data_IF_809334768096
#
_entry.id   IF_809334768096
#
_cell.length_a   1.000
_cell.length_b   1.000
_cell.length_c   1.000
_cell.angle_alpha   90.00
_cell.angle_beta   90.00
_cell.angle_gamma   90.00
#
_symmetry.space_group_name_H-M   'P 1'
#
loop_
_entity.id
_entity.type
_entity.pdbx_description
1 polymer ?
#
# COMPACT_ATOMS: atom_id res chain seq x y z
N UNK A 1 -6.29 -3.03 -12.09
CA UNK A 1 -6.73 -1.37 -12.55
C UNK A 1 -7.81 -0.98 -12.59
N UNK A 2 -7.65 -0.16 -12.48
CA UNK A 2 -8.42 1.15 -12.03
C UNK A 2 -10.42 0.71 -12.92
N UNK A 3 -10.95 0.20 -11.79
CA UNK A 3 -12.18 -0.13 -12.67
C UNK A 3 -12.98 1.37 -13.74
N UNK A 4 -13.18 1.40 -15.56
CA UNK A 4 -14.04 2.28 -15.78
C UNK A 4 -15.48 2.94 -15.18
N UNK A 5 -15.74 2.37 -13.95
CA UNK A 5 -16.96 2.93 -13.28
C UNK A 5 -16.09 3.72 -12.24
N UNK A 6 -15.05 3.75 -12.01
CA UNK A 6 -14.54 4.98 -11.05
C UNK A 6 -14.12 5.84 -12.09
N UNK A 7 -13.91 5.72 -13.31
CA UNK A 7 -12.75 6.86 -14.52
C UNK A 7 -11.83 6.15 -14.54
N UNK A 8 -11.72 4.98 -14.66
CA UNK A 8 -10.60 4.57 -15.23
C UNK A 8 -10.50 3.86 -16.16
N UNK A 9 -9.51 3.32 -17.16
CA UNK A 9 -9.77 2.74 -18.54
C UNK A 9 -9.06 1.17 -18.29
N UNK A 10 -8.98 0.57 -17.03
CA UNK A 10 -8.95 -1.12 -17.17
C UNK A 10 -7.42 -0.73 -16.78
N UNK A 11 -5.93 -0.26 -17.28
CA UNK A 11 -4.71 -0.27 -17.33
C UNK A 11 -4.27 -0.86 -15.98
N UNK A 12 -3.60 -2.06 -16.25
CA UNK A 12 -2.41 -2.60 -15.61
C UNK A 12 -1.58 -1.05 -14.77
N UNK A 13 -1.85 -1.01 -13.72
CA UNK A 13 -0.56 -0.01 -13.11
C UNK A 13 0.68 -0.85 -13.01
N UNK A 14 1.57 -0.26 -13.57
CA UNK A 14 2.63 -1.17 -13.31
C UNK A 14 3.70 -1.42 -11.72
N UNK A 15 3.31 -0.19 -11.29
CA UNK A 15 4.15 -0.34 -9.56
C UNK A 15 3.45 -0.97 -9.05
N UNK A 16 2.25 -1.19 -8.74
CA UNK A 16 1.13 -2.14 -7.91
C UNK A 16 1.62 -3.38 -8.62
N UNK A 17 1.84 -3.77 -10.18
CA UNK A 17 1.99 -5.27 -10.48
C UNK A 17 3.46 -5.42 -10.74
N UNK A 18 4.20 -4.96 -10.47
CA UNK A 18 5.94 -4.97 -9.98
C UNK A 18 5.54 -5.38 -8.06
N UNK A 19 5.01 -4.62 -7.69
CA UNK A 19 4.91 -4.89 -6.16
C UNK A 19 4.09 -6.49 -5.88
N UNK A 20 3.32 -6.78 -6.80
CA UNK A 20 2.48 -8.00 -6.63
C UNK A 20 3.03 -9.43 -6.72
N UNK A 21 4.64 -9.10 -7.63
CA UNK A 21 5.11 -9.73 -8.58
C UNK A 21 6.19 -10.33 -6.99
N UNK A 22 6.98 -9.32 -6.29
CA UNK A 22 7.99 -9.22 -5.62
C UNK A 22 7.27 -9.71 -4.62
N UNK A 23 5.87 -9.63 -3.78
CA UNK A 23 5.38 -9.92 -2.81
C UNK A 23 5.20 -11.85 -3.49
N UNK A 24 4.71 -12.07 -4.32
CA UNK A 24 4.84 -13.51 -4.68
C UNK A 24 6.09 -14.30 -4.80
N UNK A 25 7.05 -13.76 -4.86
CA UNK A 25 8.54 -14.52 -4.47
C UNK A 25 8.20 -14.69 -3.07
N UNK A 26 7.82 -13.73 -1.63
CA UNK A 26 7.92 -13.96 -0.31
C UNK A 26 7.34 -15.34 -0.48
N UNK A 27 6.39 -15.66 -0.97
CA UNK A 27 5.11 -16.58 -0.73
C UNK A 27 6.35 -17.86 -1.23
N UNK A 28 6.90 -18.18 -2.01
CA UNK A 28 7.32 -18.99 -2.48
C UNK A 28 8.73 -19.24 -1.81
N UNK A 29 8.63 -18.25 -1.01
CA UNK A 29 10.39 -18.40 0.31
C UNK A 29 9.80 -18.87 1.30
N UNK A 30 8.82 -18.57 2.02
CA UNK A 30 8.10 -19.14 2.89
C UNK A 30 7.52 -20.53 2.81
N UNK A 31 6.82 -21.12 1.81
CA UNK A 31 6.59 -22.36 1.16
C UNK A 31 7.79 -23.63 1.78
N UNK A 32 7.17 -24.44 2.75
CA UNK A 32 8.20 -25.15 3.54
C UNK A 32 8.39 -26.65 2.96
N UNK A 33 7.31 -26.63 1.34
CA UNK A 33 7.32 -27.66 -0.06
C UNK A 33 8.76 -26.89 -0.54
N UNK A 34 8.99 -25.98 -0.76
CA UNK A 34 10.06 -25.64 -1.31
C UNK A 34 11.45 -25.79 -0.90
N UNK A 35 11.82 -26.46 -2.25
CA UNK A 35 13.85 -26.82 -1.64
C UNK A 35 14.30 -26.54 -2.67
N UNK A 36 13.98 -25.15 -3.36
CA UNK A 36 14.98 -24.66 -4.37
C UNK A 36 16.51 -24.07 -3.99
N UNK A 37 17.20 -24.16 -4.53
CA UNK A 37 18.71 -23.47 -4.16
C UNK A 37 19.14 -22.38 -4.00
N UNK A 38 18.00 -21.50 -4.47
CA UNK A 38 18.04 -19.89 -4.29
C UNK A 38 17.38 -19.32 -3.44
N UNK A 39 16.70 -20.58 -2.51
CA UNK A 39 16.50 -20.67 -1.22
C UNK A 39 17.42 -20.27 0.18
N UNK A 40 17.98 -21.44 -0.46
CA UNK A 40 19.32 -21.39 0.75
C UNK A 40 20.07 -20.03 0.64
N UNK A 41 20.38 -19.41 -0.44
CA UNK A 41 21.49 -18.22 -0.80
C UNK A 41 20.44 -17.36 0.22
N UNK A 42 19.51 -17.04 0.23
CA UNK A 42 18.69 -15.91 1.01
C UNK A 42 18.36 -16.25 2.86
N UNK A 43 18.27 -17.53 2.95
CA UNK A 43 18.21 -17.82 4.20
C UNK A 43 19.38 -17.66 4.54
N UNK A 44 20.78 -17.85 4.36
CA UNK A 44 21.94 -17.49 4.92
C UNK A 44 21.56 -15.63 5.16
N UNK A 45 21.57 -14.99 4.08
CA UNK A 45 21.09 -13.46 4.22
C UNK A 45 20.41 -13.35 5.49
N UNK A 46 19.05 -14.00 5.35
CA UNK A 46 18.06 -13.47 6.29
C UNK A 46 18.21 -14.36 7.83
N UNK A 47 18.89 -15.18 7.81
CA UNK A 47 19.26 -15.90 9.12
C UNK A 47 19.79 -14.92 9.66
N UNK A 48 20.17 -13.81 9.73
CA UNK A 48 21.12 -12.63 10.28
C UNK A 48 20.19 -12.16 11.39
N UNK A 49 19.27 -11.49 10.58
CA UNK A 49 17.98 -10.87 11.24
C UNK A 49 17.02 -11.66 11.60
N UNK A 50 16.86 -12.97 11.70
CA UNK A 50 15.66 -13.37 12.43
C UNK A 50 14.75 -14.07 11.05
N UNK A 51 14.93 -14.23 10.16
CA UNK A 51 14.75 -15.10 8.92
C UNK A 51 13.55 -15.03 8.52
N UNK A 52 12.50 -15.69 8.70
CA UNK A 52 11.09 -15.45 8.32
C UNK A 52 10.00 -14.45 8.96
N UNK A 53 10.97 -14.05 10.29
CA UNK A 53 10.01 -13.04 10.70
C UNK A 53 9.99 -11.83 10.31
N UNK A 54 11.18 -11.38 9.71
CA UNK A 54 10.76 -10.35 8.79
C UNK A 54 9.66 -10.37 7.89
N UNK A 55 8.87 -11.05 7.49
CA UNK A 55 7.82 -10.73 6.83
C UNK A 55 6.70 -10.94 7.45
N UNK A 56 6.82 -11.03 9.08
CA UNK A 56 5.62 -11.01 10.00
C UNK A 56 5.72 -9.40 10.59
N UNK A 57 7.14 -8.14 10.63
CA UNK A 57 7.24 -7.45 11.35
C UNK A 57 6.85 -6.34 10.34
N UNK A 58 6.78 -4.99 11.17
CA UNK A 58 7.24 -4.17 10.35
C UNK A 58 7.98 -3.45 10.21
N UNK A 59 9.18 -3.96 9.14
CA UNK A 59 10.20 -3.59 9.13
C UNK A 59 10.86 -2.00 9.18
N UNK A 60 11.99 -1.71 10.17
CA UNK A 60 12.76 -0.57 9.50
C UNK A 60 13.21 -0.67 8.98
N UNK A 61 13.20 0.97 7.96
CA UNK A 61 14.36 1.03 7.06
C UNK A 61 15.79 1.22 7.00
N UNK A 62 16.30 0.81 8.41
CA UNK A 62 17.39 0.89 8.62
C UNK A 62 18.04 -0.11 8.20
N UNK A 63 17.13 -1.55 8.35
CA UNK A 63 17.52 -3.15 7.85
C UNK A 63 17.22 -3.38 6.62
N UNK A 64 16.71 -2.53 5.99
CA UNK A 64 16.29 -2.38 4.93
C UNK A 64 17.35 -2.37 3.66
N UNK A 65 17.79 -0.93 4.79
CA UNK A 65 19.53 -0.35 3.91
C UNK A 65 20.90 -1.49 4.10
N UNK A 66 20.63 -1.76 5.49
CA UNK A 66 21.48 -3.07 5.83
C UNK A 66 21.47 -4.15 4.59
N UNK A 67 20.38 -4.78 4.50
CA UNK A 67 20.05 -5.95 3.57
C UNK A 67 20.19 -5.15 1.97
N UNK A 68 20.31 -3.93 1.61
CA UNK A 68 20.05 -3.72 0.38
C UNK A 68 21.89 -3.52 -0.10
N UNK A 69 22.66 -3.23 1.40
CA UNK A 69 24.37 -3.56 0.93
C UNK A 69 24.68 -4.83 0.32
N UNK A 70 24.12 -5.88 0.88
CA UNK A 70 24.25 -7.31 0.50
C UNK A 70 23.15 -7.98 -0.66
N UNK A 71 22.20 -7.29 -0.62
CA UNK A 71 21.15 -7.82 -1.96
C UNK A 71 20.14 -6.89 -1.71
N UNK A 72 20.05 -6.12 -3.19
CA UNK A 72 18.71 -4.80 -3.43
C UNK A 72 18.42 -6.14 -4.08
N UNK A 73 17.87 -6.62 -4.32
CA UNK A 73 16.68 -7.50 -4.62
C UNK A 73 15.46 -8.05 -3.42
N UNK A 74 16.56 -8.58 -2.43
CA UNK A 74 16.09 -9.01 -1.18
C UNK A 74 15.42 -7.66 -0.35
N UNK A 75 16.23 -6.30 -0.20
CA UNK A 75 15.83 -5.43 -0.06
C UNK A 75 14.26 -4.71 -0.99
N UNK A 76 14.18 -4.30 -1.50
CA UNK A 76 13.35 -4.69 -2.90
C UNK A 76 12.00 -5.46 -2.40
N UNK A 77 12.05 -6.84 -2.04
CA UNK A 77 11.34 -7.62 -2.03
C UNK A 77 10.80 -7.49 -0.81
N UNK A 78 11.26 -7.37 0.30
CA UNK A 78 10.82 -6.62 1.70
C UNK A 78 10.05 -5.28 1.67
N UNK A 79 10.91 -4.15 1.24
CA UNK A 79 9.93 -2.92 1.38
C UNK A 79 8.29 -3.48 0.55
N UNK A 80 8.48 -3.79 -0.93
CA UNK A 80 6.86 -4.04 -1.50
C UNK A 80 5.91 -5.46 -0.51
N UNK A 81 6.57 -5.90 0.39
CA UNK A 81 6.14 -6.94 0.59
C UNK A 81 5.54 -6.00 2.52
N UNK A 82 6.21 -5.40 3.15
CA UNK A 82 6.19 -4.42 4.11
C UNK A 82 4.88 -3.61 3.35
N UNK A 83 4.93 -2.87 2.51
CA UNK A 83 3.80 -1.72 2.06
C UNK A 83 2.51 -2.27 1.73
N UNK A 84 2.45 -3.53 1.16
CA UNK A 84 1.35 -4.61 0.70
C UNK A 84 0.85 -4.67 2.06
N UNK A 85 1.51 -5.43 3.17
CA UNK A 85 1.11 -5.93 4.68
C UNK A 85 0.28 -4.32 5.51
N UNK A 86 1.33 -3.30 5.55
CA UNK A 86 0.90 -2.48 6.21
C UNK A 86 -0.17 -1.72 5.78
N UNK A 87 -0.85 -2.12 4.52
CA UNK A 87 -2.01 -1.22 4.04
C UNK A 87 -3.45 -2.27 4.91
N UNK A 88 -3.30 -3.65 4.90
CA UNK A 88 -3.97 -4.57 5.78
C UNK A 88 -3.95 -4.76 7.26
N UNK A 89 -3.06 -4.21 8.03
CA UNK A 89 -2.85 -4.29 9.47
C UNK A 89 -3.78 -3.59 10.13
N UNK A 90 -3.91 -2.07 9.26
CA UNK A 90 -5.11 -1.84 9.72
C UNK A 90 -6.87 -2.17 10.06
N UNK A 91 -6.77 -2.92 9.89
CA UNK A 91 -7.76 -4.26 9.98
C UNK A 91 -8.03 -5.23 10.87
N UNK A 92 -6.95 -5.70 11.39
CA UNK A 92 -6.67 -7.14 11.86
C UNK A 92 -6.03 -7.04 13.30
N UNK A 93 -6.15 -6.69 14.45
CA UNK A 93 -4.84 -6.43 15.67
C UNK A 93 -4.23 -8.21 15.51
N UNK A 94 -3.01 -8.29 14.98
CA UNK A 94 -2.78 -9.03 15.01
C UNK A 94 -1.06 -8.96 15.99
N UNK A 95 -0.49 -9.99 16.62
CA UNK A 95 0.41 -9.69 17.45
C UNK A 95 1.51 -9.14 16.86
N UNK A 96 2.29 -8.28 17.77
CA UNK A 96 3.01 -7.18 17.18
C UNK A 96 4.40 -8.05 17.77
N UNK A 97 4.80 -7.74 16.51
CA UNK A 97 6.12 -8.80 16.70
C UNK A 97 7.50 -7.32 17.61
N UNK A 98 8.24 -8.13 18.28
CA UNK A 98 9.14 -7.21 19.39
C UNK A 98 10.39 -7.21 17.83
N UNK A 99 10.61 -7.51 17.40
CA UNK A 99 12.26 -8.02 16.64
C UNK A 99 12.20 -6.83 15.34
N UNK A 100 12.96 -6.13 15.29
CA UNK A 100 13.06 -5.60 13.52
C UNK A 100 12.04 -4.63 13.47
N UNK A 101 10.93 -4.29 14.23
CA UNK A 101 9.92 -3.62 14.16
C UNK A 101 10.21 -2.16 14.53
N UNK A 102 10.19 -1.03 13.47
CA UNK A 102 10.11 0.13 12.83
C UNK A 102 9.07 0.82 14.28
N UNK A 103 8.37 0.26 14.82
CA UNK A 103 7.45 0.98 15.85
C UNK A 103 8.21 0.79 17.03
N UNK A 104 9.23 -0.23 17.35
CA UNK A 104 9.69 -0.13 18.84
C UNK A 104 11.38 0.05 18.37
N UNK A 105 11.74 1.35 18.69
CA UNK A 105 12.79 1.54 18.90
C UNK A 105 13.41 2.38 20.02
N UNK A 106 14.72 1.77 20.05
CA UNK A 106 15.35 3.12 21.08
C UNK A 106 16.40 3.64 20.44
N UNK A 107 16.68 5.12 20.49
CA UNK A 107 17.35 5.75 19.61
C UNK A 107 17.49 5.27 17.87
N UNK A 108 16.40 5.53 17.56
CA UNK A 108 16.64 4.84 16.04
C UNK A 108 16.94 3.62 15.93
N UNK A 109 17.21 2.84 16.90
CA UNK A 109 17.74 1.65 16.37
C UNK A 109 16.81 0.52 16.67
N UNK A 110 16.66 -0.57 15.82
CA UNK A 110 15.59 -1.29 15.84
C UNK A 110 16.19 -3.01 16.96
N UNK A 111 15.50 -3.66 17.61
CA UNK A 111 16.41 -4.33 19.12
C UNK A 111 15.95 -5.71 17.74
N UNK A 112 17.05 -6.80 18.02
CA UNK A 112 17.38 -7.88 17.48
C UNK A 112 18.21 -8.61 18.53
N UNK A 113 17.36 -9.33 19.34
CA UNK A 113 18.42 -9.73 20.64
C UNK A 113 18.40 -11.75 19.90
N UNK A 114 19.12 -11.81 19.93
CA UNK A 114 19.48 -13.56 18.68
C UNK A 114 19.31 -14.47 20.08
N UNK A 115 19.87 -14.28 20.94
CA UNK A 115 19.52 -15.19 22.11
C UNK A 115 17.98 -15.62 22.77
N UNK A 116 17.45 -14.31 22.52
CA UNK A 116 16.25 -14.24 23.04
C UNK A 116 15.24 -14.99 21.60
N UNK A 117 15.70 -14.35 21.14
CA UNK A 117 14.41 -15.21 19.73
C UNK A 117 15.07 -16.59 19.65
N UNK A 118 15.76 -17.26 20.23
CA UNK A 118 16.03 -18.61 20.18
C UNK A 118 15.29 -19.06 21.06
N UNK A 119 15.27 -18.61 22.01
CA UNK A 119 14.35 -18.46 23.63
C UNK A 119 12.52 -18.71 23.26
N UNK A 120 12.50 -18.29 21.63
CA UNK A 120 11.09 -18.28 21.57
C UNK A 120 10.48 -17.00 21.79
N UNK A 121 11.04 -16.31 22.14
CA UNK A 121 10.57 -14.90 22.52
C UNK A 121 9.89 -14.09 21.35
N UNK A 122 9.10 -13.59 20.44
CA UNK A 122 8.62 -13.13 19.31
C UNK A 122 7.69 -11.95 19.20
N UNK A 123 6.77 -12.06 20.19
CA UNK A 123 5.67 -11.19 20.53
C UNK A 123 5.86 -10.51 21.80
N UNK A 124 5.30 -9.48 21.54
CA UNK A 124 4.73 -8.51 22.74
C UNK A 124 3.74 -9.00 23.52
N UNK A 125 3.12 -9.65 23.33
CA UNK A 125 1.87 -10.70 24.29
C UNK A 125 2.80 -11.73 24.87
N UNK A 126 3.70 -12.31 24.65
CA UNK A 126 4.50 -13.14 25.52
C UNK A 126 4.95 -12.12 26.54
N UNK A 127 5.40 -10.78 26.45
CA UNK A 127 6.07 -10.52 27.52
C UNK A 127 5.02 -9.83 28.65
N UNK A 128 3.20 -9.82 28.41
CA UNK A 128 2.87 -9.30 28.97
C UNK A 128 1.66 -10.40 30.17
N UNK A 129 1.42 -9.61 30.82
CA UNK A 129 0.36 -10.84 32.17
C UNK A 129 -0.72 -9.99 32.20
N UNK A 130 -1.79 -10.46 31.25
CA UNK A 130 -3.41 -10.63 30.91
C UNK A 130 -3.90 -10.56 32.35
N UNK A 131 -3.21 -11.07 33.62
CA UNK A 131 -4.26 -11.41 34.94
C UNK A 131 -4.14 -10.25 35.80
N UNK A 132 -2.87 -9.63 35.56
CA UNK A 132 -2.33 -8.02 36.37
C UNK A 132 -2.53 -7.13 35.55
N UNK A 133 -2.34 -7.14 34.08
CA UNK A 133 -2.56 -6.13 33.40
C UNK A 133 -1.47 -5.30 33.35
N UNK A 134 -0.49 -5.90 33.27
CA UNK A 134 1.16 -5.43 33.36
C UNK A 134 2.08 -6.46 32.86
N UNK A 135 3.20 -5.60 32.05
CA UNK A 135 3.95 -6.30 32.04
C UNK A 135 4.93 -7.22 32.86
N UNK A 136 5.86 -8.82 32.34
CA UNK A 136 5.60 -9.28 33.79
C UNK A 136 7.36 -8.90 34.17
N UNK A 137 7.66 -8.90 35.44
CA UNK A 137 9.00 -8.85 35.55
C UNK A 137 9.94 -9.36 35.25
N UNK A 138 10.70 -8.52 35.52
CA UNK A 138 12.46 -8.78 34.82
C UNK A 138 12.51 -10.65 35.84
N UNK A 139 12.30 -10.69 36.68
CA UNK A 139 12.28 -11.95 37.19
C UNK A 139 11.57 -13.43 36.90
N UNK A 140 10.36 -12.86 36.66
CA UNK A 140 9.07 -13.90 36.12
C UNK A 140 9.48 -14.19 34.56
N UNK A 141 10.46 -13.42 33.64
CA UNK A 141 10.91 -13.09 32.27
C UNK A 141 12.09 -13.94 32.15
N UNK A 142 13.11 -14.03 33.30
CA UNK A 142 13.83 -14.96 33.76
C UNK A 142 13.70 -16.68 34.18
N UNK A 143 12.56 -16.60 34.51
CA UNK A 143 12.05 -18.15 35.24
C UNK A 143 11.22 -18.72 34.17
N UNK A 144 10.48 -17.71 33.11
CA UNK A 144 9.41 -18.60 32.14
C UNK A 144 10.49 -19.02 30.91
N UNK A 145 11.78 -17.51 30.55
CA UNK A 145 12.24 -18.38 29.07
C UNK A 145 13.80 -18.75 29.46
N UNK A 146 14.22 -18.62 31.02
CA UNK A 146 15.72 -19.04 31.37
C UNK A 146 16.68 -17.67 31.07
N UNK A 147 16.62 -16.05 31.07
CA UNK A 147 17.01 -15.77 30.03
C UNK A 147 18.19 -15.29 31.34
N UNK A 148 19.37 -14.77 30.85
CA UNK A 148 20.55 -14.80 32.04
C UNK A 148 20.29 -13.25 32.72
N UNK A 149 20.19 -13.37 34.03
CA UNK A 149 20.22 -12.41 34.97
C UNK A 149 20.61 -11.01 34.63
N UNK A 150 21.93 -10.82 33.85
CA UNK A 150 22.82 -9.95 33.24
C UNK A 150 22.00 -9.21 32.37
N UNK A 151 21.06 -9.70 31.87
CA UNK A 151 19.79 -9.07 30.95
C UNK A 151 18.92 -7.71 31.09
N UNK A 152 18.89 -7.59 32.28
CA UNK A 152 18.24 -7.08 32.96
C UNK A 152 17.41 -5.28 32.22
N UNK A 153 18.96 -4.88 31.89
CA UNK A 153 18.65 -3.68 31.53
C UNK A 153 18.31 -3.28 30.03
N UNK A 154 18.49 -4.82 29.28
CA UNK A 154 17.99 -5.04 27.61
C UNK A 154 16.26 -5.09 28.12
N UNK A 155 15.91 -5.66 29.16
CA UNK A 155 14.84 -5.76 28.81
C UNK A 155 13.61 -4.56 29.68
N UNK A 156 14.52 -3.32 30.35
CA UNK A 156 13.56 -2.64 30.99
C UNK A 156 13.95 -1.55 29.51
N UNK A 157 14.90 -1.48 28.87
CA UNK A 157 14.93 -0.82 27.59
C UNK A 157 13.94 -1.35 26.33
N UNK A 158 13.60 -2.24 26.47
CA UNK A 158 12.54 -3.10 25.58
C UNK A 158 11.44 -2.76 25.99
N UNK A 159 10.94 -2.93 26.88
CA UNK A 159 9.44 -2.83 27.79
C UNK A 159 9.63 -1.00 27.94
N UNK A 160 10.45 -0.30 27.89
CA UNK A 160 10.48 1.27 27.61
C UNK A 160 10.36 1.67 26.42
N UNK A 161 10.48 1.11 25.01
CA UNK A 161 10.41 1.36 23.73
C UNK A 161 8.98 0.87 23.36
N UNK A 162 8.80 -0.14 24.04
CA UNK A 162 7.04 -0.13 23.27
C UNK A 162 6.00 1.09 23.61
N UNK A 163 5.66 1.52 22.10
CA UNK A 163 5.12 2.77 22.14
C UNK A 163 3.20 2.38 22.94
N UNK A 164 3.09 3.31 23.29
CA UNK A 164 1.77 3.84 24.35
C UNK A 164 0.57 2.94 23.40
N UNK A 165 0.24 3.13 22.39
CA UNK A 165 -0.55 2.88 21.56
C UNK A 165 -0.78 1.11 21.29
N UNK A 166 0.30 0.29 20.99
CA UNK A 166 0.38 -0.69 21.43
C UNK A 166 0.26 -1.49 22.93
N UNK A 167 0.45 -1.02 24.45
CA UNK A 167 -0.04 -0.69 25.30
C UNK A 167 -1.37 -0.57 25.61
N UNK A 168 -1.81 -0.19 25.19
CA UNK A 168 -3.45 0.42 25.20
C UNK A 168 -4.11 -0.55 24.28
N UNK A 169 -3.72 -1.36 23.10
CA UNK A 169 -3.95 -2.54 22.60
C UNK A 169 -4.76 -4.06 23.33
N UNK A 170 -3.35 -3.89 23.70
CA UNK A 170 -2.94 -5.20 24.16
C UNK A 170 -3.79 -5.40 25.86
N UNK A 171 -3.68 -4.04 26.46
CA UNK A 171 -4.80 -4.01 27.92
C UNK A 171 -6.34 -4.36 27.56
N UNK A 172 -6.75 -4.15 25.87
CA UNK A 172 -7.91 -3.97 25.73
C UNK A 172 -8.82 -5.49 25.19
N UNK A 173 -7.51 -5.98 24.64
CA UNK A 173 -7.67 -7.45 24.14
C UNK A 173 -7.15 -8.30 25.11
N UNK A 174 -8.86 -8.98 26.15
CA UNK A 174 -8.80 -10.00 27.22
C UNK A 174 -7.95 -11.53 26.71
N UNK A 175 -8.20 -11.58 25.50
CA UNK A 175 -7.50 -13.16 25.60
C UNK A 175 -6.59 -12.91 24.11
N UNK A 176 -5.75 -14.07 24.25
CA UNK A 176 -4.30 -14.35 23.62
C UNK A 176 -5.06 -14.28 22.39
N UNK A 177 -4.43 -13.58 21.52
CA UNK A 177 -5.32 -14.01 20.09
C UNK A 177 -4.64 -15.02 19.43
N UNK A 178 -5.58 -16.01 19.12
CA UNK A 178 -5.27 -17.21 17.94
C UNK A 178 -5.57 -16.94 16.36
N UNK A 179 -5.46 -15.66 16.38
CA UNK A 179 -5.93 -15.52 14.77
C UNK A 179 -4.72 -16.15 14.28
N UNK A 180 -4.81 -16.74 13.21
CA UNK A 180 -3.54 -16.98 12.07
C UNK A 180 -3.12 -15.49 11.59
N UNK A 181 -1.91 -15.35 11.31
CA UNK A 181 -1.26 -14.30 10.95
C UNK A 181 -1.60 -14.19 9.49
N UNK A 182 -1.81 -12.67 8.64
CA UNK A 182 -1.80 -12.54 7.35
C UNK A 182 -1.08 -13.14 6.52
N UNK A 183 0.44 -13.68 7.00
CA UNK A 183 1.04 -14.66 6.45
C UNK A 183 0.65 -15.76 6.21
N UNK A 184 0.53 -16.53 7.25
CA UNK A 184 -0.15 -17.42 7.13
C UNK A 184 -1.76 -18.48 6.42
N UNK A 185 -2.62 -17.43 6.41
CA UNK A 185 -3.48 -16.58 5.49
C UNK A 185 -3.38 -16.29 3.90
N UNK A 186 -2.47 -15.94 4.01
CA UNK A 186 -1.75 -16.03 2.48
C UNK A 186 -1.19 -17.54 1.53
N UNK A 187 -0.35 -17.90 2.33
CA UNK A 187 0.27 -19.18 2.75
C UNK A 187 -0.58 -20.30 2.08
N UNK A 188 -1.95 -20.62 2.56
CA UNK A 188 -2.82 -21.66 2.71
C UNK A 188 -3.53 -21.21 1.47
N UNK A 189 -3.52 -20.26 0.63
CA UNK A 189 -4.01 -20.47 -0.43
C UNK A 189 -3.37 -20.47 -1.87
N UNK A 190 -4.19 -21.77 -2.37
CA UNK A 190 -3.19 -22.75 -3.78
C UNK A 190 -2.94 -21.55 -4.63
N UNK A 191 -3.78 -20.79 -5.05
CA UNK A 191 -3.93 -20.10 -6.41
C UNK A 191 -4.10 -18.54 -6.68
N UNK A 192 -3.25 -17.77 -7.95
CA UNK A 192 -3.76 -16.47 -8.05
C UNK A 192 -3.04 -15.70 -7.23
N UNK A 193 -1.73 -16.09 -6.16
CA UNK A 193 -1.58 -15.04 -5.23
C UNK A 193 -1.04 -13.33 -5.59
N UNK A 194 -0.44 -13.62 -6.93
CA UNK A 194 0.03 -11.82 -7.27
C UNK A 194 -0.89 -11.04 -7.89
N UNK A 195 -2.49 -11.73 -8.61
CA UNK A 195 -3.54 -10.86 -8.35
C UNK A 195 -3.94 -10.70 -6.97
N UNK A 196 -4.39 -11.43 -5.97
CA UNK A 196 -4.51 -11.04 -4.88
C UNK A 196 -3.69 -9.73 -4.13
N UNK A 197 -2.21 -9.54 -4.45
CA UNK A 197 -1.56 -8.93 -4.01
C UNK A 197 -1.99 -7.29 -5.10
N UNK A 198 -1.92 -7.21 -6.37
CA UNK A 198 -2.70 -6.64 -6.89
C UNK A 198 -3.57 -5.65 -6.72
N UNK A 199 -4.86 -6.65 -6.59
CA UNK A 199 -6.36 -6.05 -5.73
C UNK A 199 -5.78 -5.90 -4.96
N UNK A 200 -5.19 -5.93 -3.80
CA UNK A 200 -5.32 -5.16 -2.31
C UNK A 200 -4.39 -4.04 -2.20
N UNK A 201 -4.26 -3.55 -3.46
CA UNK A 201 -3.35 -2.38 -3.55
C UNK A 201 -4.22 -1.12 -4.33
N UNK A 202 -5.02 -1.93 -5.52
CA UNK A 202 -5.63 -0.84 -5.83
C UNK A 202 -7.14 -0.76 -5.42
N UNK A 203 -7.80 -1.40 -4.45
CA UNK A 203 -8.76 -0.65 -3.35
C UNK A 203 -8.78 0.08 -2.35
N UNK A 204 -7.75 1.04 -2.66
CA UNK A 204 -7.08 2.30 -1.70
C UNK A 204 -6.80 3.11 -2.89
N UNK A 205 -7.60 2.98 -4.52
CA UNK A 205 -6.95 4.60 -5.36
C UNK A 205 -7.65 5.72 -4.43
N UNK A 206 -6.69 6.68 -4.38
CA UNK A 206 -7.02 7.99 -4.50
C UNK A 206 -8.25 8.45 -4.82
N UNK A 207 -9.16 9.18 -4.72
CA UNK A 207 -10.22 9.30 -5.25
C UNK A 207 -10.12 10.38 -6.11
N UNK A 208 -10.59 10.29 -7.57
CA UNK A 208 -10.65 11.03 -8.70
C UNK A 208 -11.65 12.63 -8.36
N UNK A 209 -11.60 13.03 -6.54
CA UNK A 209 -12.07 14.28 -6.58
C UNK A 209 -12.18 15.29 -7.46
N UNK A 210 -10.87 15.41 -7.53
CA UNK A 210 -10.33 16.92 -8.27
C UNK A 210 -10.99 16.69 -9.96
N UNK A 211 -11.42 15.85 -10.57
CA UNK A 211 -12.23 15.86 -11.77
C UNK A 211 -13.58 16.04 -11.52
N UNK A 212 -13.96 15.38 -10.35
CA UNK A 212 -15.74 15.56 -10.21
C UNK A 212 -16.15 17.36 -9.41
N UNK A 213 -14.93 17.73 -8.97
CA UNK A 213 -15.22 18.69 -7.83
C UNK A 213 -14.61 20.09 -9.35
N UNK A 214 -14.08 20.31 -10.49
CA UNK A 214 -14.21 20.78 -11.55
C UNK A 214 -16.13 20.72 -12.29
N UNK A 215 -16.04 19.88 -12.56
CA UNK A 215 -17.46 19.96 -13.07
C UNK A 215 -18.45 19.90 -12.54
N UNK A 216 -18.25 19.60 -11.08
CA UNK A 216 -19.84 20.30 -10.30
C UNK A 216 -19.36 21.74 -10.48
N UNK A 217 -18.24 22.04 -10.26
CA UNK A 217 -18.62 23.81 -10.61
C UNK A 217 -19.04 24.45 -11.31
N UNK A 218 -19.12 23.62 -12.71
CA UNK A 218 -19.76 23.89 -14.06
C UNK A 218 -21.11 23.46 -14.20
N UNK A 219 -21.58 22.90 -13.75
CA UNK A 219 -22.87 22.41 -13.57
C UNK A 219 -23.88 22.50 -12.45
N UNK A 220 -23.02 23.08 -11.12
CA UNK A 220 -24.17 22.93 -10.16
C UNK A 220 -24.19 22.30 -8.96
N UNK A 221 -25.21 22.44 -8.29
CA UNK A 221 -25.92 21.64 -7.29
C UNK A 221 -25.90 20.10 -7.73
N UNK A 222 -26.43 20.16 -8.86
CA UNK A 222 -26.91 18.79 -9.49
C UNK A 222 -26.12 17.51 -8.57
N UNK A 223 -26.44 16.64 -8.36
CA UNK A 223 -25.69 15.20 -8.15
C UNK A 223 -25.47 14.72 -9.56
N UNK A 224 -24.12 14.81 -9.92
CA UNK A 224 -23.90 13.99 -11.41
C UNK A 224 -23.43 12.83 -10.78
N UNK A 225 -24.83 11.44 -11.58
CA UNK A 225 -23.97 10.58 -11.31
C UNK A 225 -22.85 10.17 -12.26
N UNK A 226 -21.44 10.07 -11.96
CA UNK A 226 -20.07 9.38 -11.89
C UNK A 226 -20.11 8.03 -12.93
N UNK A 227 -20.64 7.32 -12.01
CA UNK A 227 -20.80 6.24 -12.42
C UNK A 227 -22.01 5.51 -14.19
N UNK A 228 -22.24 6.66 -13.80
CA UNK A 228 -23.09 6.28 -15.22
C UNK A 228 -21.90 7.50 -16.45
N UNK A 229 -21.65 8.31 -16.25
CA UNK A 229 -20.71 9.15 -16.62
C UNK A 229 -19.52 8.45 -17.29
N UNK A 230 -18.88 8.13 -16.27
CA UNK A 230 -17.61 7.42 -16.88
C UNK A 230 -17.77 5.62 -17.42
N UNK A 231 -19.03 5.23 -17.74
CA UNK A 231 -19.52 4.08 -18.19
C UNK A 231 -20.13 4.48 -19.45
N UNK A 232 -20.49 5.20 -19.55
CA UNK A 232 -21.01 5.77 -20.73
C UNK A 232 -19.99 5.55 -22.29
N UNK A 233 -18.95 6.08 -21.83
CA UNK A 233 -18.35 5.49 -23.69
C UNK A 233 -17.67 4.12 -23.70
N UNK A 234 -18.20 3.41 -22.81
CA UNK A 234 -17.90 1.82 -22.88
C UNK A 234 -19.25 1.68 -23.75
N UNK A 235 -20.54 1.92 -22.75
CA UNK A 235 -21.55 1.85 -23.83
C UNK A 235 -21.80 2.08 -25.33
N UNK A 236 -21.45 3.22 -25.22
CA UNK A 236 -22.44 4.64 -26.63
C UNK A 236 -21.53 4.10 -27.54
N UNK A 237 -20.37 3.25 -27.83
CA UNK A 237 -19.67 3.14 -28.66
C UNK A 237 -18.70 2.01 -28.80
N UNK A 238 -18.50 1.31 -29.68
CA UNK A 238 -17.25 0.32 -29.84
C UNK A 238 -16.04 0.52 -30.29
N UNK A 239 -16.24 1.55 -30.83
CA UNK A 239 -14.49 2.51 -31.63
C UNK A 239 -13.75 2.61 -30.47
N UNK A 240 -12.48 2.48 -30.15
CA UNK A 240 -11.74 2.79 -29.63
C UNK A 240 -11.00 4.54 -29.56
N UNK A 241 -11.06 4.75 -30.49
CA UNK A 241 -10.91 6.15 -31.17
C UNK A 241 -11.86 7.74 -30.13
N UNK A 242 -12.95 7.07 -30.47
CA UNK A 242 -14.17 7.64 -29.74
C UNK A 242 -14.39 7.37 -28.47
N UNK A 243 -13.93 6.32 -28.02
CA UNK A 243 -14.27 6.12 -26.37
C UNK A 243 -12.56 7.05 -25.89
N UNK A 244 -11.64 6.89 -26.55
CA UNK A 244 -10.51 7.75 -25.79
C UNK A 244 -10.70 9.49 -26.07
N UNK A 245 -11.44 9.46 -27.07
CA UNK A 245 -11.73 10.85 -27.21
C UNK A 245 -12.69 11.32 -25.73
N UNK A 246 -14.07 10.76 -25.57
CA UNK A 246 -14.67 11.00 -24.68
C UNK A 246 -14.26 10.52 -23.11
N UNK A 247 -12.98 9.63 -22.95
CA UNK A 247 -12.36 9.45 -21.93
C UNK A 247 -11.53 10.98 -21.33
N UNK A 248 -10.28 11.14 -22.46
CA UNK A 248 -10.12 12.42 -22.49
C UNK A 248 -10.76 13.46 -22.16
N UNK A 249 -12.13 14.17 -22.82
CA UNK A 249 -13.09 14.97 -22.38
C UNK A 249 -13.61 14.73 -21.09
N UNK A 250 -14.32 13.73 -20.68
CA UNK A 250 -14.66 13.52 -19.28
C UNK A 250 -14.15 13.95 -18.03
N UNK A 251 -12.34 13.23 -18.79
CA UNK A 251 -10.86 13.66 -17.37
C UNK A 251 -10.45 15.18 -17.62
N UNK A 252 -10.81 15.88 -18.95
CA UNK A 252 -10.19 17.32 -19.12
C UNK A 252 -9.09 17.39 -19.54
N UNK A 253 -8.53 16.57 -20.22
CA UNK A 253 -7.60 16.06 -20.96
C UNK A 253 -7.18 16.19 -22.03
N UNK A 254 -7.82 17.31 -22.91
CA UNK A 254 -8.21 17.87 -24.46
C UNK A 254 -6.98 18.46 -24.08
N UNK A 255 -6.43 18.58 -25.21
CA UNK A 255 -5.39 19.58 -25.52
C UNK A 255 -6.19 20.63 -26.27
N UNK A 256 -5.99 21.82 -25.71
CA UNK A 256 -6.67 23.01 -26.04
C UNK A 256 -5.82 24.15 -26.11
N UNK A 257 -6.04 25.19 -27.57
CA UNK A 257 -4.83 26.05 -27.68
C UNK A 257 -4.51 26.66 -26.12
N UNK A 258 -5.01 26.71 -25.07
CA UNK A 258 -5.10 27.66 -23.93
C UNK A 258 -3.54 26.52 -23.54
N UNK A 259 -4.07 24.95 -23.13
CA UNK A 259 -3.21 24.64 -22.78
C UNK A 259 -1.89 24.24 -23.72
N UNK A 260 -1.65 24.40 -25.28
CA UNK A 260 -0.92 24.17 -26.29
C UNK A 260 -0.13 25.75 -25.98
N UNK A 261 -0.38 26.73 -25.92
CA UNK A 261 -0.12 27.92 -25.64
C UNK A 261 1.10 28.28 -24.58
N UNK A 262 0.37 27.34 -23.54
CA UNK A 262 0.83 27.22 -21.91
C UNK A 262 2.67 26.26 -22.03
N UNK A 263 1.65 25.39 -22.80
CA UNK A 263 3.19 24.31 -23.44
C UNK A 263 4.29 25.10 -24.28
N UNK A 264 3.97 26.13 -24.98
CA UNK A 264 4.91 26.85 -25.90
C UNK A 264 4.67 25.91 -27.41
N UNK A 265 3.64 25.46 -27.27
CA UNK A 265 3.44 24.76 -28.77
C UNK A 265 2.64 25.30 -29.66
N UNK A 266 1.65 25.98 -29.60
CA UNK A 266 1.44 26.97 -29.79
C UNK A 266 1.85 28.98 -29.64
N UNK A 267 1.81 29.61 -31.16
CA UNK A 267 1.96 30.54 -30.47
C UNK A 267 0.24 31.41 -30.28
N UNK A 268 -0.66 30.68 -30.42
CA UNK A 268 -2.07 31.48 -29.71
C UNK A 268 -2.76 30.89 -29.06
N UNK A 269 -3.50 31.49 -27.80
CA UNK A 269 -3.99 30.80 -26.80
C UNK A 269 -5.50 30.90 -27.56
N UNK A 270 -6.43 31.72 -29.02
CA UNK A 270 -7.41 31.57 -29.56
C UNK A 270 -8.00 30.12 -29.96
N UNK A 271 -9.41 30.49 -29.83
CA UNK A 271 -10.00 29.18 -30.75
C UNK A 271 -9.74 29.16 -31.74
N UNK A 272 -9.31 28.39 -32.51
CA UNK A 272 -9.59 28.51 -34.06
C UNK A 272 -11.01 28.27 -34.60
N UNK A 273 -11.91 28.36 -34.46
CA UNK A 273 -13.07 28.31 -34.47
C UNK A 273 -13.91 29.62 -34.55
N UNK A 274 -13.11 30.11 -33.73
CA UNK A 274 -14.08 31.78 -33.53
C UNK A 274 -13.02 32.84 -33.47
N UNK A 275 -11.36 32.55 -33.40
CA UNK A 275 -10.35 33.33 -33.52
C UNK A 275 -10.71 34.49 -32.39
N UNK A 276 -11.67 34.77 -31.44
CA UNK A 276 -11.79 36.09 -30.67
C UNK A 276 -11.79 35.67 -28.91
N UNK A 277 -12.60 34.17 -28.44
CA UNK A 277 -12.36 33.81 -27.54
C UNK A 277 -11.44 32.95 -27.15
N UNK A 278 -10.31 32.54 -26.04
CA UNK A 278 -9.71 31.60 -25.63
C UNK A 278 -10.40 30.02 -25.60
N UNK A 279 -9.44 29.64 -26.43
CA UNK A 279 -9.57 28.15 -26.43
C UNK A 279 -9.92 27.28 -24.73
N UNK A 280 -10.82 27.18 -24.57
CA UNK A 280 -11.25 26.06 -23.03
C UNK A 280 -12.04 24.75 -23.31
N UNK A 281 -12.32 24.06 -22.67
CA UNK A 281 -13.00 23.19 -23.52
C UNK A 281 -14.10 23.49 -22.86
N UNK A 282 -14.93 24.47 -22.42
CA UNK A 282 -15.97 24.83 -22.15
C UNK A 282 -15.92 25.65 -23.26
N UNK A 283 -15.02 26.38 -23.73
CA UNK A 283 -15.56 27.51 -24.77
C UNK A 283 -15.65 26.36 -26.25
N UNK A 284 -14.44 24.84 -26.29
CA UNK A 284 -14.98 24.47 -27.64
C UNK A 284 -15.81 23.45 -27.77
N UNK A 285 -16.40 23.16 -26.45
CA UNK A 285 -18.42 22.38 -26.62
C UNK A 285 -19.11 22.64 -26.40
N UNK A 286 -18.98 23.79 -25.46
CA UNK A 286 -20.46 24.70 -25.08
C UNK A 286 -20.65 25.94 -25.59
N UNK A 287 -19.93 26.56 -26.02
CA UNK A 287 -19.69 28.13 -26.05
C UNK A 287 -19.24 28.45 -27.82
N UNK A 288 -18.88 27.88 -28.84
CA UNK A 288 -18.23 28.24 -29.77
C UNK A 288 -19.64 28.15 -30.38
N UNK A 289 -20.10 29.55 -31.25
CA UNK A 289 -21.44 29.10 -32.28
C UNK A 289 -21.01 28.31 -33.34
N UNK A 290 -20.21 27.80 -33.56
CA UNK A 290 -19.77 26.50 -34.91
C UNK A 290 -20.08 25.15 -34.05
N UNK A 291 -19.91 24.76 -33.24
CA UNK A 291 -19.80 23.33 -32.83
C UNK A 291 -21.27 23.58 -31.98
N UNK A 292 -21.31 23.95 -31.59
CA UNK A 292 -23.66 23.49 -31.12
C UNK A 292 -24.04 23.60 -31.89
N UNK A 293 -23.89 23.86 -33.27
CA UNK A 293 -24.43 23.10 -34.73
C UNK A 293 -24.02 21.64 -34.69
N UNK A 294 -22.87 21.19 -34.74
CA UNK A 294 -22.04 19.86 -34.63
C UNK A 294 -22.46 18.98 -33.51
N UNK A 295 -22.57 19.29 -32.61
CA UNK A 295 -22.75 18.50 -31.54
C UNK A 295 -24.57 18.75 -31.07
N UNK A 296 -25.11 19.24 -31.62
CA UNK A 296 -26.98 19.29 -31.82
C UNK A 296 -27.25 19.62 -30.12
N UNK A 297 -26.94 20.76 -29.45
CA UNK A 297 -27.05 21.60 -28.40
C UNK A 297 -27.71 22.76 -28.96
N UNK A 298 -28.84 22.50 -29.31
CA UNK A 298 -29.66 24.06 -29.19
C UNK A 298 -29.83 24.95 -28.04
#
# INVERSE_FOLDING_TARGET
>A
MKPQQNGGIQLTNIDSFLNAIKCSWVKRYLDSTNTSKWKLFYQKILKKYGDSLLFECNISNTILHEIANENIFLSDVLSAWSDVTHNLETQTSSKTIIWNNKDITSNNKTFFYKDWFERSIKYVDQLYDYRIKDFYSFDNICYIYGIPSNNFLKYYTLIKSIPIHIKSEINTNNTPCTQTTFVENILGRKNKTNKIFYTLQIKNPTENSKIKNKWQVLFGENELNWKHIFTMPYKATIESTLRNFQYKYIHRIIATNKYLYKCKLSNSNLCDFCSENIETIEHLFFGSANTSSLFGIN
#
